data_IF_658883417874
#
_entry.id   IF_658883417874
#
_cell.length_a   1.000
_cell.length_b   1.000
_cell.length_c   1.000
_cell.angle_alpha   90.00
_cell.angle_beta   90.00
_cell.angle_gamma   90.00
#
_symmetry.space_group_name_H-M   'P 1'
#
loop_
_entity.id
_entity.type
_entity.pdbx_description
1 polymer ?
#
# COMPACT_ATOMS: atom_id res chain seq x y z
N UNK A 1 -0.63 6.82 22.14
CA UNK A 1 0.33 8.12 21.92
C UNK A 1 2.08 7.94 22.80
N UNK A 2 3.08 8.41 22.16
CA UNK A 2 4.25 8.60 22.89
C UNK A 2 4.54 9.63 23.46
N UNK A 3 5.23 9.54 25.04
CA UNK A 3 5.00 9.87 26.11
C UNK A 3 6.14 10.69 26.19
N UNK A 4 6.68 12.12 26.92
CA UNK A 4 7.59 12.60 27.09
C UNK A 4 8.87 11.77 27.51
N UNK A 5 8.68 10.85 28.78
CA UNK A 5 9.49 9.70 29.35
C UNK A 5 9.45 8.47 28.43
N UNK A 6 9.03 8.43 26.63
CA UNK A 6 9.13 7.93 25.69
C UNK A 6 10.44 8.46 25.03
N UNK A 7 10.40 9.74 24.79
CA UNK A 7 11.19 10.18 24.08
C UNK A 7 12.07 10.16 24.86
N UNK A 8 12.36 10.60 26.19
CA UNK A 8 13.52 10.89 27.17
C UNK A 8 14.60 9.15 26.90
N UNK A 9 13.61 8.17 26.98
CA UNK A 9 14.31 6.98 27.02
C UNK A 9 14.81 6.99 25.51
N UNK A 10 14.48 7.14 24.10
CA UNK A 10 14.83 7.17 23.05
C UNK A 10 15.88 8.06 22.67
N UNK A 11 16.29 9.05 23.36
CA UNK A 11 16.91 10.66 23.41
C UNK A 11 18.39 9.55 24.48
N UNK A 12 18.19 8.64 25.49
CA UNK A 12 19.18 8.46 25.93
C UNK A 12 19.86 7.23 25.33
N UNK A 13 19.03 6.05 24.54
CA UNK A 13 19.36 5.19 24.15
C UNK A 13 19.90 5.60 22.58
N UNK A 14 19.89 6.42 21.92
CA UNK A 14 20.69 7.50 20.76
C UNK A 14 21.94 7.99 21.69
N UNK A 15 22.12 7.81 22.95
CA UNK A 15 23.05 9.11 23.26
C UNK A 15 24.24 7.33 23.91
N UNK A 16 23.95 6.63 24.28
CA UNK A 16 24.17 5.10 24.76
C UNK A 16 24.78 4.69 23.46
N UNK A 17 24.21 4.63 22.55
CA UNK A 17 24.97 3.84 21.41
C UNK A 17 26.16 5.00 21.09
N UNK A 18 26.28 6.25 20.76
CA UNK A 18 27.17 6.53 20.04
C UNK A 18 28.43 6.86 21.17
N UNK A 19 28.13 6.80 22.29
CA UNK A 19 29.02 7.18 23.72
C UNK A 19 29.90 5.37 23.68
N UNK A 20 28.89 4.76 23.17
CA UNK A 20 29.70 2.85 23.52
C UNK A 20 30.37 2.27 22.34
N UNK A 21 30.44 3.35 20.85
CA UNK A 21 31.29 3.13 19.72
C UNK A 21 30.57 3.31 18.15
N UNK A 22 29.31 3.66 18.44
CA UNK A 22 28.80 3.77 17.09
C UNK A 22 29.33 5.60 16.96
N UNK A 23 29.71 5.72 15.62
CA UNK A 23 29.91 6.75 14.71
C UNK A 23 29.08 7.68 14.29
N UNK A 24 27.73 6.81 13.96
CA UNK A 24 26.53 7.52 13.67
C UNK A 24 25.04 6.26 14.34
N UNK A 25 23.68 6.99 14.62
CA UNK A 25 22.72 6.07 15.02
C UNK A 25 21.43 7.00 14.15
N UNK A 26 20.54 5.68 14.18
CA UNK A 26 19.08 6.12 13.75
C UNK A 26 18.51 5.11 14.63
N UNK A 27 16.91 5.67 15.72
CA UNK A 27 16.42 5.51 16.57
C UNK A 27 14.62 5.50 16.22
N UNK A 28 14.17 4.28 16.06
CA UNK A 28 12.73 4.61 16.38
C UNK A 28 12.25 4.02 16.94
N UNK A 29 11.29 4.81 17.63
CA UNK A 29 10.55 4.30 18.86
C UNK A 29 8.66 4.33 18.15
N UNK A 30 7.99 3.35 18.45
CA UNK A 30 6.91 3.57 17.97
C UNK A 30 5.94 2.82 19.15
N UNK A 31 4.90 3.23 19.03
CA UNK A 31 3.49 2.27 19.53
C UNK A 31 2.90 2.08 18.58
N UNK A 32 1.85 1.30 18.55
CA UNK A 32 0.66 0.86 18.13
C UNK A 32 -0.83 0.52 18.83
N UNK A 33 -1.37 0.42 18.89
CA UNK A 33 -3.01 0.11 19.32
C UNK A 33 -3.80 -0.08 18.09
N UNK A 34 -4.44 -1.34 18.42
CA UNK A 34 -5.50 -2.19 17.81
C UNK A 34 -6.72 -2.50 18.02
N UNK A 35 -7.89 -2.55 17.61
CA UNK A 35 -8.52 -3.31 17.77
C UNK A 35 -9.55 -4.14 16.75
N UNK A 36 -9.91 -5.21 16.84
CA UNK A 36 -10.32 -5.97 15.85
C UNK A 36 -11.56 -7.04 16.52
N UNK A 37 -12.80 -6.35 15.65
CA UNK A 37 -13.83 -7.11 16.27
C UNK A 37 -14.57 -8.21 14.40
N UNK A 38 -14.55 -9.56 14.91
CA UNK A 38 -14.49 -10.34 13.78
C UNK A 38 -15.77 -11.09 13.90
N UNK A 39 -16.74 -11.05 13.41
CA UNK A 39 -17.72 -12.49 13.05
C UNK A 39 -17.84 -13.16 11.92
N UNK A 40 -18.81 -14.19 12.07
CA UNK A 40 -19.27 -14.90 11.41
C UNK A 40 -20.66 -15.33 11.46
N UNK A 41 -21.13 -15.36 10.86
CA UNK A 41 -22.82 -15.79 10.38
C UNK A 41 -23.21 -14.69 11.11
N UNK A 42 -23.26 -13.45 11.49
CA UNK A 42 -23.80 -12.10 12.24
C UNK A 42 -23.09 -12.56 13.58
N UNK A 43 -22.19 -13.83 14.25
CA UNK A 43 -21.72 -14.20 15.42
C UNK A 43 -20.64 -13.74 15.59
N UNK A 44 -20.18 -12.87 17.18
CA UNK A 44 -18.83 -12.88 17.66
C UNK A 44 -18.42 -14.32 17.17
N UNK A 45 -17.07 -14.15 16.43
CA UNK A 45 -16.19 -15.35 16.49
C UNK A 45 -14.92 -15.11 16.82
N UNK A 46 -14.43 -13.84 16.69
CA UNK A 46 -13.10 -13.35 17.68
C UNK A 46 -12.93 -11.72 17.69
N UNK A 47 -12.68 -11.20 19.06
CA UNK A 47 -12.88 -9.85 19.73
C UNK A 47 -10.71 -10.18 19.53
N UNK A 48 -10.22 -9.24 19.24
CA UNK A 48 -8.88 -9.32 19.68
C UNK A 48 -8.40 -7.43 19.69
N UNK A 49 -7.81 -7.02 20.40
CA UNK A 49 -7.06 -5.93 21.11
C UNK A 49 -5.21 -6.06 21.81
N UNK A 50 -4.71 -5.56 20.35
CA UNK A 50 -3.34 -5.46 20.54
C UNK A 50 -2.74 -4.08 20.88
N UNK A 51 -1.94 -4.43 21.63
CA UNK A 51 -1.02 -2.93 21.83
C UNK A 51 0.63 -2.97 21.91
N UNK A 52 0.88 -2.17 21.01
CA UNK A 52 2.23 -2.72 20.76
C UNK A 52 3.36 -1.67 20.76
N UNK A 53 4.64 -2.03 21.67
CA UNK A 53 5.42 -0.74 21.51
C UNK A 53 7.07 -1.38 21.56
N UNK A 54 7.90 -0.73 20.68
CA UNK A 54 9.34 -1.15 20.38
C UNK A 54 10.03 -0.54 19.85
N UNK A 55 11.24 -0.27 20.12
CA UNK A 55 12.44 0.65 19.34
C UNK A 55 13.13 -0.18 18.51
N UNK A 56 13.35 0.53 17.38
CA UNK A 56 14.42 -0.03 16.07
C UNK A 56 15.54 0.48 16.03
N UNK A 57 17.05 0.14 15.95
CA UNK A 57 17.86 0.71 15.80
C UNK A 57 18.44 0.55 14.73
N UNK A 58 19.46 1.30 13.90
CA UNK A 58 20.29 1.17 12.96
C UNK A 58 21.54 1.82 13.84
N UNK A 59 22.68 0.89 14.16
CA UNK A 59 24.45 1.22 14.58
C UNK A 59 25.25 1.39 12.87
N UNK A 60 25.92 2.22 13.30
CA UNK A 60 26.85 2.38 12.28
C UNK A 60 28.16 2.62 12.90
N UNK A 61 28.82 1.01 13.12
CA UNK A 61 30.08 0.69 13.48
C UNK A 61 31.38 0.64 12.62
N UNK A 62 32.67 1.68 12.75
CA UNK A 62 33.41 1.17 12.46
C UNK A 62 33.43 0.98 10.67
N UNK A 63 32.30 2.07 9.87
CA UNK A 63 31.98 1.57 8.70
C UNK A 63 31.31 0.40 8.19
N UNK A 64 30.85 -0.52 9.42
CA UNK A 64 29.69 -1.54 9.51
C UNK A 64 28.42 -0.94 10.01
N UNK A 65 27.10 -1.83 9.21
CA UNK A 65 25.92 -1.18 9.60
C UNK A 65 25.09 -2.53 10.33
N UNK A 66 24.55 -2.27 11.27
CA UNK A 66 23.80 -2.94 11.92
C UNK A 66 21.96 -2.89 12.48
N UNK A 67 21.10 -3.64 12.30
CA UNK A 67 19.82 -3.21 12.42
C UNK A 67 19.35 -4.49 13.34
N UNK A 68 18.80 -3.67 14.80
CA UNK A 68 18.60 -4.31 15.55
C UNK A 68 16.63 -3.70 16.13
N UNK A 69 15.82 -4.47 16.58
CA UNK A 69 14.56 -4.24 17.40
C UNK A 69 14.32 -4.88 18.46
N UNK A 70 13.80 -4.68 19.67
CA UNK A 70 13.15 -4.76 20.82
C UNK A 70 11.99 -4.39 21.08
N UNK A 71 11.22 -4.74 21.80
CA UNK A 71 9.36 -5.01 22.52
C UNK A 71 10.19 -4.47 24.06
N UNK A 72 11.38 -4.98 24.47
CA UNK A 72 11.83 -4.77 25.91
C UNK A 72 12.80 -3.56 26.29
N UNK A 73 11.75 -2.74 26.56
CA UNK A 73 12.27 -1.21 26.82
C UNK A 73 12.88 -1.11 28.30
N UNK A 74 13.20 -1.85 29.01
CA UNK A 74 13.85 -1.66 30.29
C UNK A 74 15.19 -0.74 30.03
N UNK A 75 15.79 -0.27 30.60
CA UNK A 75 17.00 0.29 30.13
C UNK A 75 18.52 -0.78 30.84
N UNK A 76 18.42 -1.32 31.68
CA UNK A 76 19.56 -2.46 31.42
C UNK A 76 19.31 -3.42 30.38
N UNK A 77 18.42 -3.71 29.67
CA UNK A 77 18.20 -4.87 29.05
C UNK A 77 18.50 -3.98 27.36
N UNK A 78 18.02 -2.51 27.62
CA UNK A 78 18.52 -1.65 26.14
C UNK A 78 20.19 -1.58 26.45
N UNK A 79 20.76 -1.50 27.79
CA UNK A 79 22.49 -1.47 27.44
C UNK A 79 22.55 -2.64 27.02
N UNK A 80 21.94 -3.60 27.45
CA UNK A 80 22.75 -5.36 26.64
C UNK A 80 22.73 -5.33 25.40
N UNK A 81 21.51 -4.81 24.73
CA UNK A 81 21.34 -4.86 23.52
C UNK A 81 21.82 -4.01 22.86
N UNK A 82 22.08 -2.69 23.04
CA UNK A 82 23.00 -1.98 22.43
C UNK A 82 24.71 -2.18 22.48
N UNK A 83 24.83 -1.97 23.26
CA UNK A 83 26.28 -3.29 23.57
C UNK A 83 26.84 -4.31 23.08
N UNK A 84 25.93 -5.21 22.67
CA UNK A 84 25.95 -6.77 21.74
C UNK A 84 25.73 -6.26 20.51
N UNK A 85 25.08 -5.49 20.17
CA UNK A 85 24.43 -4.69 18.60
C UNK A 85 26.07 -4.46 18.08
N UNK A 86 25.97 -3.39 19.04
CA UNK A 86 27.55 -2.86 18.71
C UNK A 86 28.52 -3.84 18.07
N UNK A 87 28.95 -4.74 18.98
CA UNK A 87 30.44 -5.76 18.68
C UNK A 87 29.69 -6.75 18.22
N UNK A 88 28.42 -6.92 17.99
CA UNK A 88 27.87 -7.78 16.48
C UNK A 88 28.39 -7.37 15.12
N UNK A 89 27.73 -5.68 15.10
CA UNK A 89 28.09 -4.85 13.87
C UNK A 89 29.67 -5.30 13.87
N UNK A 90 30.39 -4.97 14.49
CA UNK A 90 31.99 -4.82 14.17
C UNK A 90 32.35 -6.38 13.22
N UNK A 91 32.14 -7.60 13.69
CA UNK A 91 32.34 -8.62 12.71
C UNK A 91 31.93 -8.50 10.89
N UNK A 92 30.67 -7.63 10.96
CA UNK A 92 30.18 -7.60 9.57
C UNK A 92 31.19 -6.94 8.54
N UNK A 93 31.05 -7.21 7.27
CA UNK A 93 32.31 -6.54 6.30
C UNK A 93 31.64 -5.00 5.94
N UNK A 94 32.83 -4.11 6.11
CA UNK A 94 32.69 -2.35 5.62
C UNK A 94 31.58 -2.44 4.70
N UNK A 95 30.60 -1.51 4.54
CA UNK A 95 29.98 -0.99 3.70
C UNK A 95 30.26 0.35 3.54
N UNK A 96 30.84 1.39 2.98
CA UNK A 96 31.13 2.18 3.20
C UNK A 96 30.11 3.13 2.32
N UNK A 97 28.96 2.72 2.01
CA UNK A 97 27.59 3.33 0.92
C UNK A 97 26.88 3.22 2.60
N UNK A 98 27.21 2.42 3.32
CA UNK A 98 25.82 2.68 4.82
C UNK A 98 26.54 4.08 5.47
N UNK A 99 25.86 5.38 4.87
CA UNK A 99 25.59 6.78 5.57
C UNK A 99 24.52 7.05 6.21
N UNK A 100 24.42 8.15 6.54
CA UNK A 100 23.50 8.70 6.91
C UNK A 100 23.49 10.05 5.84
N UNK A 101 21.83 10.14 5.98
CA UNK A 101 21.28 11.47 4.71
C UNK A 101 22.22 12.74 5.02
N UNK A 102 22.12 13.48 4.29
CA UNK A 102 22.98 15.03 4.80
C UNK A 102 21.79 15.28 5.84
N UNK A 103 22.45 16.38 6.45
CA UNK A 103 21.31 17.21 7.22
C UNK A 103 20.31 18.07 6.78
N UNK A 104 21.09 18.35 5.42
CA UNK A 104 20.46 19.65 5.05
C UNK A 104 19.01 19.14 4.14
N UNK A 105 18.90 18.01 3.87
CA UNK A 105 17.65 17.15 3.31
C UNK A 105 16.57 17.17 4.04
N UNK A 106 16.96 17.04 5.46
CA UNK A 106 15.71 16.44 6.80
C UNK A 106 15.10 17.48 6.69
N UNK A 107 13.61 17.17 7.00
CA UNK A 107 12.40 17.50 7.25
C UNK A 107 12.89 18.78 8.77
N UNK A 108 12.54 20.35 8.56
CA UNK A 108 12.82 21.11 9.29
C UNK A 108 11.76 21.44 10.03
N UNK A 109 10.93 20.86 10.60
CA UNK A 109 9.65 21.46 10.91
C UNK A 109 8.94 22.56 10.95
N UNK A 110 8.49 22.82 11.07
CA UNK A 110 7.16 24.25 11.06
C UNK A 110 6.27 24.31 9.89
N UNK A 111 5.67 23.07 9.03
CA UNK A 111 4.47 23.13 8.07
C UNK A 111 3.39 23.05 9.09
N UNK A 112 2.00 22.58 8.87
CA UNK A 112 0.97 22.48 9.02
C UNK A 112 0.61 21.34 9.58
N UNK A 113 -0.44 21.07 10.91
CA UNK A 113 -0.88 19.61 10.80
C UNK A 113 -1.03 19.49 9.94
N UNK A 114 -0.59 17.76 9.66
CA UNK A 114 -1.02 17.34 8.36
C UNK A 114 -2.80 16.58 9.13
N UNK A 115 -2.93 16.21 9.87
CA UNK A 115 -4.62 16.32 10.96
C UNK A 115 -4.66 14.84 10.45
N UNK A 116 -3.76 13.98 10.09
CA UNK A 116 -3.90 12.33 10.48
C UNK A 116 -4.71 11.47 11.83
N UNK A 117 -4.84 11.91 12.32
CA UNK A 117 -5.61 11.39 13.94
C UNK A 117 -6.57 11.77 14.40
N UNK A 118 -7.51 10.80 14.42
CA UNK A 118 -9.02 10.83 15.22
C UNK A 118 -8.88 10.82 16.13
N UNK A 119 -9.37 11.29 17.06
CA UNK A 119 -9.98 11.82 18.31
C UNK A 119 -11.19 10.78 18.90
N UNK A 120 -12.08 10.63 17.73
CA UNK A 120 -13.29 9.53 17.80
C UNK A 120 -13.22 8.20 18.22
N UNK A 121 -11.49 7.72 18.16
CA UNK A 121 -10.91 6.69 18.12
C UNK A 121 -11.18 6.14 19.74
N UNK A 122 -11.20 6.79 20.36
CA UNK A 122 -11.03 6.55 21.97
C UNK A 122 -12.68 6.99 22.39
N UNK A 123 -13.86 7.51 21.38
CA UNK A 123 -15.26 7.89 22.07
C UNK A 123 -15.77 6.88 21.39
N UNK A 124 -15.87 5.94 20.51
CA UNK A 124 -15.68 4.89 20.33
C UNK A 124 -16.32 3.95 20.85
N UNK A 125 -17.78 3.26 21.31
CA UNK A 125 -17.77 2.22 22.61
C UNK A 125 -17.38 0.66 21.42
N UNK A 126 -16.94 0.22 22.41
CA UNK A 126 -16.87 -1.11 21.95
C UNK A 126 -18.13 -1.73 21.50
N UNK A 127 -19.62 -2.18 21.69
CA UNK A 127 -20.54 -2.18 21.62
C UNK A 127 -21.34 -1.88 19.99
N UNK A 128 -20.87 -0.34 19.65
CA UNK A 128 -20.47 0.10 18.33
C UNK A 128 -20.29 -0.09 17.40
N UNK A 129 -18.67 -0.74 17.77
CA UNK A 129 -17.80 -1.27 16.75
C UNK A 129 -18.56 -2.46 16.45
N UNK A 130 -19.07 -3.29 17.35
CA UNK A 130 -19.72 -4.75 16.94
C UNK A 130 -20.78 -4.73 16.37
N UNK A 131 -21.75 -3.61 16.36
CA UNK A 131 -22.63 -3.17 15.76
C UNK A 131 -22.76 -2.96 14.44
N UNK A 132 -21.21 -2.24 13.82
CA UNK A 132 -21.03 -1.82 12.80
C UNK A 132 -21.06 -3.35 11.93
N UNK A 133 -19.89 -3.99 12.86
CA UNK A 133 -19.52 -5.24 11.73
C UNK A 133 -20.80 -6.11 12.10
N UNK A 134 -21.70 -6.21 12.58
CA UNK A 134 -22.96 -6.98 12.72
C UNK A 134 -23.79 -6.50 11.52
N UNK A 135 -23.82 -5.60 11.48
CA UNK A 135 -24.90 -4.43 10.47
C UNK A 135 -24.34 -4.88 9.03
N UNK A 136 -23.30 -5.15 9.27
CA UNK A 136 -22.48 -5.21 7.60
C UNK A 136 -22.65 -7.06 7.41
N UNK A 137 -23.00 -7.74 8.54
CA UNK A 137 -23.47 -8.86 7.90
C UNK A 137 -25.15 -9.16 7.90
N UNK A 138 -25.67 -8.41 8.41
CA UNK A 138 -27.29 -8.11 8.43
C UNK A 138 -27.44 -8.09 6.91
N UNK A 139 -26.82 -6.76 6.41
CA UNK A 139 -27.24 -6.91 5.14
C UNK A 139 -27.00 -7.77 4.06
N UNK A 140 -26.62 -8.99 4.70
CA UNK A 140 -26.62 -9.98 3.53
C UNK A 140 -27.28 -11.62 4.26
N UNK A 141 -27.52 -12.12 5.14
CA UNK A 141 -27.59 -13.19 5.86
C UNK A 141 -28.91 -12.91 5.45
N UNK A 142 -29.08 -14.49 5.14
CA UNK A 142 -30.87 -14.87 4.38
C UNK A 142 -31.34 -14.35 3.13
N UNK A 143 -31.09 -13.22 3.06
CA UNK A 143 -30.92 -12.56 1.13
C UNK A 143 -30.75 -13.56 -0.32
N UNK A 144 -30.27 -14.55 0.24
CA UNK A 144 -29.88 -15.48 -1.07
C UNK A 144 -29.27 -17.08 -0.31
N UNK A 145 -30.19 -17.67 -0.69
CA UNK A 145 -30.51 -19.57 -0.54
C UNK A 145 -29.07 -20.27 -0.58
N UNK A 146 -27.65 -19.43 -1.62
CA UNK A 146 -27.05 -20.15 -2.19
C UNK A 146 -25.65 -19.92 -1.24
N UNK A 147 -26.22 -18.91 -0.11
CA UNK A 147 -24.95 -18.16 1.06
C UNK A 147 -24.47 -19.44 1.53
N UNK A 148 -23.75 -19.75 2.19
CA UNK A 148 -22.85 -20.92 2.87
C UNK A 148 -22.40 -19.90 4.31
N UNK A 149 -21.63 -18.73 3.94
CA UNK A 149 -21.44 -18.19 5.26
C UNK A 149 -20.94 -16.59 5.06
N UNK A 150 -21.34 -15.82 5.92
CA UNK A 150 -20.45 -14.50 5.75
C UNK A 150 -19.69 -14.18 6.94
N UNK A 151 -18.48 -13.28 6.89
CA UNK A 151 -17.44 -13.07 7.68
C UNK A 151 -17.73 -11.19 7.54
N UNK A 152 -17.60 -11.15 8.58
CA UNK A 152 -17.53 -9.44 8.56
C UNK A 152 -16.49 -8.89 9.92
N UNK A 153 -16.47 -7.62 9.82
CA UNK A 153 -15.14 -7.07 10.77
C UNK A 153 -15.17 -5.72 10.01
N UNK A 154 -14.90 -5.36 12.21
CA UNK A 154 -14.58 -3.98 11.84
C UNK A 154 -13.49 -3.67 12.88
N UNK A 155 -12.39 -2.99 12.12
CA UNK A 155 -11.09 -2.73 12.56
C UNK A 155 -10.61 -1.26 13.31
N UNK A 156 -10.02 -0.88 13.73
CA UNK A 156 -9.65 0.19 14.33
C UNK A 156 -8.54 0.12 15.25
N UNK A 157 -7.19 1.31 14.60
CA UNK A 157 -6.03 1.93 15.60
C UNK A 157 -5.24 2.83 15.17
N UNK A 158 -4.46 3.03 16.18
CA UNK A 158 -3.54 4.03 16.23
C UNK A 158 -2.13 3.27 16.33
N UNK A 159 -1.48 4.70 15.31
CA UNK A 159 0.03 4.46 14.94
C UNK A 159 0.27 5.85 15.84
N UNK A 160 1.83 5.34 16.48
CA UNK A 160 2.89 6.83 16.25
C UNK A 160 4.23 6.40 16.30
N UNK A 161 5.05 7.38 15.85
CA UNK A 161 6.54 7.32 15.52
C UNK A 161 7.18 7.95 16.09
N UNK A 162 8.66 7.90 16.60
CA UNK A 162 9.56 9.46 17.11
C UNK A 162 10.81 8.84 16.76
N UNK A 163 11.43 9.78 16.00
CA UNK A 163 12.73 9.02 15.08
C UNK A 163 13.50 10.05 15.55
N UNK A 164 14.99 9.37 15.63
CA UNK A 164 16.00 10.03 16.10
C UNK A 164 17.16 9.88 15.14
N UNK A 165 17.89 10.67 14.36
CA UNK A 165 19.17 10.72 13.94
C UNK A 165 20.53 11.12 14.13
N UNK A 166 21.74 10.85 14.56
CA UNK A 166 22.52 11.16 15.44
C UNK A 166 23.10 12.50 15.03
N UNK A 167 23.14 12.85 13.55
CA UNK A 167 23.10 13.71 13.06
C UNK A 167 22.37 15.07 12.74
N UNK A 168 21.62 15.04 14.10
CA UNK A 168 20.66 16.45 13.93
C UNK A 168 18.99 15.91 13.52
N UNK A 169 18.57 15.31 13.68
CA UNK A 169 16.97 14.87 13.00
C UNK A 169 16.57 14.28 14.49
N UNK A 170 15.13 15.71 14.50
CA UNK A 170 14.44 14.55 15.42
C UNK A 170 12.79 14.79 14.96
N UNK A 171 12.14 13.57 14.91
CA UNK A 171 10.94 13.38 13.77
C UNK A 171 9.79 12.92 14.87
N UNK A 172 8.69 13.06 14.98
CA UNK A 172 7.30 12.64 15.13
C UNK A 172 6.09 12.30 14.36
N UNK A 173 5.23 11.30 14.27
CA UNK A 173 4.35 11.12 13.10
C UNK A 173 3.14 10.24 13.94
N UNK A 174 1.90 10.51 13.80
CA UNK A 174 0.95 10.02 14.53
C UNK A 174 -0.12 9.82 13.35
N UNK A 175 -1.05 8.80 13.58
CA UNK A 175 -2.48 8.52 12.69
C UNK A 175 -3.68 7.42 13.39
N UNK A 176 -4.29 7.11 13.29
CA UNK A 176 -5.11 6.57 12.73
C UNK A 176 -5.78 5.99 11.66
N UNK A 177 -6.72 4.75 12.39
CA UNK A 177 -7.56 4.09 10.74
C UNK A 177 -8.53 3.08 11.36
N UNK A 178 -9.06 3.29 10.59
CA UNK A 178 -10.91 2.53 10.71
C UNK A 178 -11.26 1.71 9.50
N UNK A 179 -11.33 0.14 9.69
CA UNK A 179 -12.11 -0.22 8.70
C UNK A 179 -13.01 -0.98 8.96
N UNK A 180 -13.93 -1.39 7.46
CA UNK A 180 -15.40 -2.16 7.77
C UNK A 180 -14.90 -3.44 6.88
N UNK A 181 -15.02 -4.35 6.79
CA UNK A 181 -15.39 -5.40 5.72
C UNK A 181 -16.19 -6.06 6.03
N UNK A 182 -16.30 -6.90 4.62
CA UNK A 182 -17.52 -8.44 4.77
C UNK A 182 -16.64 -9.41 3.75
N UNK A 183 -16.87 -10.25 3.91
CA UNK A 183 -16.70 -11.48 2.90
C UNK A 183 -17.96 -12.41 2.87
N UNK A 184 -18.22 -13.01 1.17
CA UNK A 184 -19.56 -13.60 1.42
C UNK A 184 -18.94 -15.01 0.68
N UNK A 185 -19.32 -15.80 1.09
CA UNK A 185 -18.96 -17.30 0.17
C UNK A 185 -20.57 -17.82 -0.03
N UNK A 186 -20.08 -18.21 -1.16
CA UNK A 186 -21.73 -19.13 -2.00
C UNK A 186 -21.55 -20.47 -2.47
N UNK A 187 -22.75 -21.39 -2.53
CA UNK A 187 -22.27 -22.66 -3.28
C UNK A 187 -22.86 -22.27 -4.40
N UNK A 188 -21.80 -22.61 -5.60
CA UNK A 188 -21.94 -22.52 -7.01
C UNK A 188 -22.38 -23.78 -7.44
N UNK A 189 -21.72 -24.27 -8.86
CA UNK A 189 -22.30 -25.04 -9.82
C UNK A 189 -21.52 -26.45 -9.16
N UNK A 190 -21.75 -27.44 -8.41
CA UNK A 190 -21.16 -28.33 -7.88
C UNK A 190 -20.59 -28.31 -6.85
N UNK A 191 -19.55 -28.08 -7.00
CA UNK A 191 -18.58 -28.47 -5.79
C UNK A 191 -17.42 -26.89 -5.52
N UNK A 192 -18.06 -26.35 -6.56
CA UNK A 192 -17.76 -24.81 -6.23
C UNK A 192 -18.31 -23.89 -5.09
N UNK A 193 -17.23 -22.93 -4.82
CA UNK A 193 -17.51 -22.30 -3.33
C UNK A 193 -16.94 -21.06 -3.72
N UNK A 194 -17.57 -20.28 -4.64
CA UNK A 194 -16.74 -18.75 -5.09
C UNK A 194 -16.86 -17.83 -3.64
N UNK A 195 -16.03 -17.12 -3.06
CA UNK A 195 -15.78 -16.37 -2.68
C UNK A 195 -15.86 -14.77 -3.05
N UNK A 196 -16.36 -13.66 -2.68
CA UNK A 196 -16.00 -12.09 -2.74
C UNK A 196 -16.08 -11.25 -1.03
N UNK A 197 -15.60 -10.17 -1.34
CA UNK A 197 -15.01 -9.36 -0.41
C UNK A 197 -15.49 -7.82 -0.78
N UNK A 198 -15.88 -6.73 0.15
CA UNK A 198 -15.97 -5.54 0.26
C UNK A 198 -15.32 -4.93 1.04
N UNK A 199 -14.80 -4.13 0.97
CA UNK A 199 -14.51 -3.19 2.01
C UNK A 199 -14.84 -1.93 2.21
N UNK A 200 -14.11 -1.08 2.80
CA UNK A 200 -13.97 0.56 3.20
C UNK A 200 -13.23 0.71 4.32
N UNK A 201 -11.93 1.78 4.34
CA UNK A 201 -11.16 2.33 4.80
C UNK A 201 -11.24 3.79 5.17
N UNK A 202 -10.87 4.55 6.56
CA UNK A 202 -10.22 5.60 6.35
C UNK A 202 -9.65 6.41 7.63
N UNK A 203 -9.25 6.99 7.61
CA UNK A 203 -8.19 8.29 8.66
C UNK A 203 -9.46 8.30 10.22
N UNK A 204 -10.50 8.86 9.94
CA UNK A 204 -11.12 9.11 10.36
C UNK A 204 -12.81 8.54 10.37
N UNK A 205 -13.35 8.42 11.58
CA UNK A 205 -14.79 7.56 11.53
C UNK A 205 -15.94 7.87 10.64
N UNK A 206 -15.82 9.58 10.81
CA UNK A 206 -16.86 9.88 10.54
C UNK A 206 -16.63 9.30 8.82
N UNK A 207 -15.54 9.13 8.08
CA UNK A 207 -15.31 9.40 7.10
C UNK A 207 -15.46 7.86 6.49
N UNK A 208 -15.80 6.72 7.63
CA UNK A 208 -15.77 5.66 6.89
C UNK A 208 -16.73 5.81 6.59
N UNK A 209 -16.62 4.70 5.34
CA UNK A 209 -17.98 4.12 4.40
C UNK A 209 -18.74 2.65 5.57
N UNK A 210 -19.96 3.18 6.54
CA UNK A 210 -20.28 1.56 6.93
C UNK A 210 -21.53 0.85 7.01
N UNK A 211 -21.78 1.22 5.75
CA UNK A 211 -23.31 0.48 5.65
C UNK A 211 -22.52 0.40 3.87
N UNK A 212 -23.66 -0.68 3.35
CA UNK A 212 -23.75 -1.28 1.86
C UNK A 212 -22.65 -1.92 1.52
N UNK A 213 -21.54 -2.53 2.86
CA UNK A 213 -20.25 -2.98 3.07
C UNK A 213 -20.72 -4.91 2.37
N UNK A 214 -21.42 -4.84 3.19
CA UNK A 214 -22.76 -6.54 2.95
C UNK A 214 -22.72 -6.85 1.50
N UNK A 215 -23.62 -5.79 1.29
CA UNK A 215 -24.23 -6.05 0.06
C UNK A 215 -23.65 -5.79 -0.81
N UNK A 216 -22.11 -5.36 -1.01
CA UNK A 216 -21.50 -4.99 -2.34
C UNK A 216 -20.45 -6.16 -1.95
N UNK A 217 -20.24 -6.80 -1.07
CA UNK A 217 -19.53 -8.31 -0.67
C UNK A 217 -20.22 -9.24 -1.85
N UNK A 218 -21.95 -9.69 -1.34
CA UNK A 218 -22.89 -10.29 -2.38
C UNK A 218 -23.06 -10.62 -3.40
N UNK A 219 -23.30 -8.92 -3.65
CA UNK A 219 -23.60 -8.42 -4.97
C UNK A 219 -22.30 -9.22 -6.11
N UNK A 220 -21.11 -8.99 -5.31
CA UNK A 220 -19.38 -9.45 -5.64
C UNK A 220 -19.13 -10.83 -6.26
N UNK A 221 -20.14 -11.66 -5.07
CA UNK A 221 -19.76 -12.75 -5.49
C UNK A 221 -20.74 -13.71 -5.66
N UNK A 222 -22.01 -13.17 -6.30
CA UNK A 222 -22.88 -13.70 -6.57
C UNK A 222 -22.66 -13.55 -8.54
N UNK A 223 -21.93 -12.26 -8.93
CA UNK A 223 -21.38 -12.00 -10.13
C UNK A 223 -20.48 -12.96 -10.40
N UNK A 224 -20.12 -13.93 -9.73
CA UNK A 224 -19.04 -14.86 -10.15
C UNK A 224 -19.88 -16.16 -10.63
N UNK A 225 -21.01 -16.05 -9.92
CA UNK A 225 -22.03 -17.71 -10.67
C UNK A 225 -21.96 -17.80 -12.02
N UNK A 226 -21.57 -18.82 -12.79
CA UNK A 226 -21.42 -18.93 -14.61
C UNK A 226 -20.31 -18.98 -14.84
N UNK A 227 -18.54 -18.77 -14.34
CA UNK A 227 -17.74 -17.85 -14.73
C UNK A 227 -16.95 -19.00 -15.63
N UNK A 228 -16.66 -18.31 -16.82
CA UNK A 228 -16.43 -19.27 -18.14
C UNK A 228 -15.22 -19.29 -18.70
N UNK A 229 -14.20 -19.66 -19.07
CA UNK A 229 -13.02 -19.01 -19.51
C UNK A 229 -13.93 -18.23 -21.10
N UNK A 230 -13.42 -17.33 -21.59
CA UNK A 230 -13.58 -16.57 -23.09
C UNK A 230 -12.58 -17.14 -24.08
N UNK A 231 -12.98 -16.89 -25.10
CA UNK A 231 -12.03 -17.49 -26.37
C UNK A 231 -10.75 -16.43 -26.03
N UNK A 232 -9.73 -16.90 -26.07
CA UNK A 232 -8.06 -16.60 -26.49
C UNK A 232 -7.99 -15.12 -27.31
N UNK A 233 -7.13 -14.39 -27.25
CA UNK A 233 -6.90 -13.12 -27.95
C UNK A 233 -7.04 -11.98 -27.59
N UNK A 234 -6.70 -11.01 -28.49
CA UNK A 234 -6.63 -9.63 -28.13
C UNK A 234 -8.36 -9.31 -28.25
N UNK A 235 -8.14 -7.65 -26.28
CA UNK A 235 -9.57 -7.61 -26.14
C UNK A 235 -8.80 -6.06 -25.72
N UNK A 236 -10.22 -5.43 -25.74
CA UNK A 236 -9.93 -4.25 -24.83
C UNK A 236 -10.17 -4.67 -22.84
N UNK A 237 -8.73 -4.32 -22.50
CA UNK A 237 -9.15 -4.61 -21.04
C UNK A 237 -9.89 -3.30 -20.12
N UNK A 238 -10.42 -3.45 -19.26
CA UNK A 238 -10.68 -2.36 -18.46
C UNK A 238 -10.34 -3.12 -17.16
N UNK A 239 -9.71 -2.24 -16.09
CA UNK A 239 -9.56 -2.74 -14.62
C UNK A 239 -10.34 -1.78 -13.44
N UNK A 240 -10.62 -2.51 -12.72
CA UNK A 240 -11.74 -1.84 -11.76
C UNK A 240 -10.72 -1.22 -10.87
N UNK A 241 -11.23 -0.06 -9.88
CA UNK A 241 -10.15 0.89 -9.12
C UNK A 241 -10.01 -0.12 -8.20
N UNK A 242 -10.39 -1.67 -7.74
CA UNK A 242 -10.19 -2.24 -6.21
C UNK A 242 -8.72 -3.09 -7.06
N UNK A 243 -8.47 -3.15 -8.04
CA UNK A 243 -7.49 -4.36 -8.85
C UNK A 243 -6.50 -3.46 -9.69
N UNK A 244 -6.48 -2.61 -10.11
CA UNK A 244 -5.38 -1.25 -10.68
C UNK A 244 -4.23 -1.31 -10.09
N UNK A 245 -4.19 -1.30 -8.59
CA UNK A 245 -3.16 -1.30 -7.79
C UNK A 245 -1.85 -2.71 -8.26
N UNK A 246 -2.58 -3.60 -8.76
CA UNK A 246 -2.03 -4.82 -9.87
C UNK A 246 -0.89 -4.73 -10.68
N UNK A 247 -1.42 -3.72 -11.31
CA UNK A 247 -1.14 -3.41 -12.69
C UNK A 247 0.34 -2.28 -12.33
N UNK A 248 0.32 -1.57 -11.65
CA UNK A 248 1.08 -0.44 -11.00
C UNK A 248 2.23 -0.50 -9.98
N UNK A 249 1.60 -1.23 -9.27
CA UNK A 249 2.89 -2.46 -7.89
C UNK A 249 4.24 -2.38 -9.18
N UNK A 250 4.38 -3.62 -10.33
CA UNK A 250 5.52 -3.49 -11.03
C UNK A 250 6.33 -2.52 -11.22
N UNK A 251 5.48 -1.60 -11.85
CA UNK A 251 6.08 -0.06 -12.18
C UNK A 251 6.57 0.87 -11.22
N UNK A 252 5.63 0.60 -10.14
CA UNK A 252 6.67 1.37 -8.91
C UNK A 252 7.72 0.62 -8.36
N UNK A 253 7.90 -0.66 -8.39
CA UNK A 253 8.78 -1.81 -8.05
C UNK A 253 10.36 -0.85 -8.70
N UNK A 254 10.02 -0.79 -10.31
CA UNK A 254 11.05 -0.61 -11.20
C UNK A 254 11.66 0.76 -11.14
N UNK A 255 10.96 1.47 -9.96
CA UNK A 255 11.67 2.70 -9.57
C UNK A 255 12.16 2.74 -8.75
N UNK A 256 12.56 1.69 -7.86
CA UNK A 256 13.39 1.95 -6.52
C UNK A 256 14.76 1.83 -7.10
N UNK A 257 15.56 2.62 -6.14
CA UNK A 257 17.14 2.91 -5.82
C UNK A 257 16.96 1.25 -5.69
N UNK A 258 17.25 0.17 -4.90
CA UNK A 258 17.42 -0.95 -4.89
C UNK A 258 17.20 -1.88 -6.30
N UNK A 259 15.78 -1.57 -6.67
CA UNK A 259 15.66 -2.65 -8.37
C UNK A 259 17.37 -2.02 -9.28
N UNK A 260 17.15 -0.39 -9.11
CA UNK A 260 18.21 0.16 -10.01
C UNK A 260 18.87 -0.62 -10.11
N UNK A 261 19.59 -0.45 -8.28
CA UNK A 261 21.04 -0.69 -7.97
C UNK A 261 21.59 -2.14 -8.78
N UNK A 262 20.86 -2.95 -8.48
CA UNK A 262 20.76 -4.46 -8.42
C UNK A 262 20.76 -4.76 -10.16
N UNK A 263 20.66 -3.89 -10.76
CA UNK A 263 20.04 -3.84 -12.44
C UNK A 263 18.75 -5.04 -12.85
N UNK A 264 17.96 -4.86 -11.54
CA UNK A 264 17.18 -5.85 -11.73
C UNK A 264 15.33 -4.93 -12.05
N UNK A 265 15.65 -3.95 -12.53
CA UNK A 265 14.52 -2.92 -13.51
C UNK A 265 14.42 -2.81 -14.87
N UNK A 266 13.29 -3.34 -15.21
CA UNK A 266 12.79 -2.95 -16.84
C UNK A 266 12.68 -1.53 -17.31
N UNK A 267 12.67 -0.52 -15.78
CA UNK A 267 12.40 1.13 -16.22
C UNK A 267 13.95 1.79 -16.03
N UNK A 268 15.08 0.57 -15.90
CA UNK A 268 16.60 0.96 -15.80
C UNK A 268 17.06 2.32 -17.39
N UNK A 269 17.54 3.36 -16.64
CA UNK A 269 18.00 3.92 -18.08
C UNK A 269 16.69 4.47 -19.32
N UNK A 270 15.39 4.76 -17.98
CA UNK A 270 14.10 5.08 -18.62
C UNK A 270 14.55 6.57 -18.22
N UNK A 271 14.84 7.32 -17.57
CA UNK A 271 14.65 8.66 -16.64
C UNK A 271 14.89 8.97 -17.82
N UNK A 272 13.26 10.23 -17.75
CA UNK A 272 13.22 11.54 -19.02
C UNK A 272 12.43 11.00 -20.66
N UNK A 273 12.45 9.31 -20.08
CA UNK A 273 11.74 8.73 -21.33
C UNK A 273 10.52 8.67 -21.73
N UNK A 274 9.73 8.24 -22.73
CA UNK A 274 8.43 8.20 -22.69
C UNK A 274 8.48 6.62 -22.75
N UNK A 275 8.00 6.26 -21.62
CA UNK A 275 7.09 4.72 -21.35
C UNK A 275 6.27 4.19 -20.84
N UNK A 276 5.12 4.93 -21.19
CA UNK A 276 3.72 4.84 -20.99
C UNK A 276 3.21 5.66 -22.16
N UNK A 277 1.39 5.63 -21.82
CA UNK A 277 0.23 6.69 -22.74
C UNK A 277 1.02 8.29 -22.35
N UNK A 278 0.24 9.04 -22.93
CA UNK A 278 0.17 10.25 -23.10
C UNK A 278 -0.51 10.39 -22.14
N UNK A 279 -2.01 9.87 -21.13
CA UNK A 279 -2.53 9.64 -20.18
C UNK A 279 -2.14 9.45 -18.90
N UNK A 280 -0.93 8.82 -19.13
CA UNK A 280 -0.25 8.45 -17.85
C UNK A 280 0.28 9.66 -16.56
N UNK A 281 -0.27 10.64 -16.35
CA UNK A 281 0.44 11.30 -15.55
C UNK A 281 0.35 11.12 -13.80
N UNK A 282 1.19 10.74 -12.88
CA UNK A 282 1.10 10.38 -11.50
C UNK A 282 1.95 10.79 -10.89
N UNK A 283 1.19 11.70 -9.78
CA UNK A 283 1.88 12.66 -9.10
C UNK A 283 2.13 12.02 -7.94
N UNK A 284 3.11 11.98 -6.91
CA UNK A 284 3.61 12.00 -5.30
C UNK A 284 2.77 13.36 -4.79
N UNK A 285 1.65 13.11 -3.76
CA UNK A 285 1.24 14.61 -3.30
C UNK A 285 1.27 14.49 -1.71
N UNK A 286 2.71 14.14 -1.04
CA UNK A 286 3.07 13.25 0.57
C UNK A 286 2.35 14.85 1.21
N UNK A 287 1.75 15.68 0.94
CA UNK A 287 1.46 17.11 1.93
C UNK A 287 -0.13 17.22 1.90
N UNK A 288 -0.89 16.24 1.40
CA UNK A 288 -2.58 16.96 1.72
C UNK A 288 -2.96 16.55 3.10
N UNK A 289 -3.52 17.56 3.93
CA UNK A 289 -4.11 17.15 4.98
C UNK A 289 -5.19 16.34 4.98
N UNK A 290 -5.11 15.84 6.39
CA UNK A 290 -6.24 14.72 6.29
C UNK A 290 -6.98 13.15 5.53
N UNK A 291 -5.41 13.11 4.50
CA UNK A 291 -5.51 12.28 3.64
C UNK A 291 -4.32 11.07 3.84
N UNK A 292 -5.23 9.84 3.47
CA UNK A 292 -4.26 8.92 4.18
C UNK A 292 -2.94 8.33 3.31
N UNK A 293 -1.64 8.29 3.69
CA UNK A 293 -0.42 8.14 3.19
C UNK A 293 0.36 9.30 3.25
N UNK A 294 -0.16 10.50 3.92
CA UNK A 294 0.42 12.37 4.10
C UNK A 294 1.38 12.27 4.96
N UNK A 295 2.46 12.33 5.14
CA UNK A 295 4.33 12.71 6.03
C UNK A 295 4.95 13.81 5.14
N UNK A 296 5.93 14.14 6.17
CA UNK A 296 6.91 15.12 6.03
C UNK A 296 8.21 14.59 5.74
N UNK A 297 8.57 13.32 6.21
CA UNK A 297 9.46 13.13 5.96
C UNK A 297 9.83 10.91 5.66
N UNK A 298 10.55 10.74 5.55
CA UNK A 298 10.64 8.97 4.90
C UNK A 298 11.03 8.85 6.52
N UNK A 299 11.72 7.22 6.24
CA UNK A 299 12.47 6.73 7.35
C UNK A 299 13.64 7.20 7.89
N UNK A 300 14.52 7.89 6.73
CA UNK A 300 15.87 8.59 6.52
C UNK A 300 15.41 10.24 7.11
N UNK A 301 14.76 10.36 7.50
CA UNK A 301 14.04 11.62 8.01
C UNK A 301 14.56 13.17 6.57
N UNK A 302 14.45 12.50 5.66
CA UNK A 302 14.79 13.02 4.45
C UNK A 302 12.80 13.66 4.20
N UNK A 303 13.05 15.44 3.96
CA UNK A 303 12.46 15.62 3.76
C UNK A 303 11.53 15.50 2.49
N UNK A 304 9.97 14.91 2.43
CA UNK A 304 9.13 14.82 1.52
C UNK A 304 8.30 16.15 0.32
N UNK A 305 8.43 15.72 -1.05
CA UNK A 305 8.44 17.44 -1.29
C UNK A 305 7.14 16.75 -2.95
N UNK A 306 6.21 16.81 -3.13
CA UNK A 306 5.64 16.83 -4.37
C UNK A 306 6.09 16.99 -5.57
N UNK A 307 6.14 15.45 -6.25
CA UNK A 307 7.01 15.04 -7.40
C UNK A 307 6.11 14.34 -8.18
N UNK A 308 6.22 14.70 -10.01
CA UNK A 308 5.68 14.42 -10.81
C UNK A 308 6.42 13.28 -10.92
N UNK A 309 5.70 11.80 -11.31
CA UNK A 309 6.44 10.57 -11.38
C UNK A 309 6.44 10.41 -12.32
N UNK A 310 4.99 10.41 -13.44
CA UNK A 310 4.58 10.82 -14.96
C UNK A 310 4.55 11.76 -15.19
N UNK A 311 4.87 12.28 -16.61
CA UNK A 311 4.18 13.36 -17.16
C UNK A 311 3.81 13.08 -18.26
N UNK A 312 2.72 12.57 -19.02
CA UNK A 312 2.16 12.09 -20.36
C UNK A 312 2.87 11.04 -20.45
N UNK A 313 3.42 9.97 -19.75
CA UNK A 313 4.08 8.92 -19.88
C UNK A 313 5.78 8.64 -19.85
N UNK A 314 6.13 10.32 -19.90
CA UNK A 314 7.80 10.22 -19.50
C UNK A 314 7.70 10.02 -17.99
N UNK A 315 8.77 9.01 -18.04
CA UNK A 315 9.11 8.57 -16.56
C UNK A 315 10.28 10.00 -16.10
N UNK A 316 9.82 10.70 -14.59
CA UNK A 316 10.26 11.83 -14.51
C UNK A 316 11.12 11.72 -12.87
N UNK A 317 10.50 10.60 -11.89
CA UNK A 317 11.31 10.50 -10.70
C UNK A 317 12.05 9.35 -10.46
N UNK A 318 12.81 8.57 -10.32
CA UNK A 318 13.13 7.18 -8.87
C UNK A 318 13.07 7.42 -7.66
N UNK A 319 12.56 6.59 -7.08
CA UNK A 319 12.67 6.58 -5.50
C UNK A 319 14.15 5.94 -4.65
N UNK A 320 15.05 6.72 -5.24
CA UNK A 320 16.18 6.77 -4.51
C UNK A 320 17.06 7.18 -2.88
N UNK A 321 16.58 6.35 -2.29
CA UNK A 321 17.15 6.83 -0.62
C UNK A 321 18.71 6.80 -0.79
N UNK A 322 19.52 7.40 0.30
CA UNK A 322 20.81 7.83 0.80
C UNK A 322 21.45 6.36 0.25
N UNK A 323 21.61 5.12 0.78
CA UNK A 323 22.68 4.02 0.41
C UNK A 323 21.99 3.99 -1.10
N UNK A 324 21.27 3.71 -2.21
CA UNK A 324 21.69 3.37 -3.22
C UNK A 324 21.74 4.29 -3.93
N UNK A 325 21.81 5.71 -3.65
CA UNK A 325 22.06 6.92 -4.17
C UNK A 325 24.05 7.14 -4.14
N UNK A 326 24.36 6.54 -2.99
CA UNK A 326 25.68 6.69 -2.74
C UNK A 326 26.67 5.22 -3.44
N UNK A 327 25.40 4.16 -3.73
CA UNK A 327 26.33 2.72 -4.28
C UNK A 327 26.35 3.38 -5.96
N UNK A 328 25.05 4.14 -6.42
CA UNK A 328 25.02 4.18 -7.92
C UNK A 328 25.69 5.74 -8.34
N UNK A 329 26.24 6.53 -7.11
CA UNK A 329 26.65 7.68 -7.23
C UNK A 329 26.13 8.98 -8.17
N UNK A 330 24.77 9.07 -7.52
CA UNK A 330 23.71 9.71 -8.05
C UNK A 330 22.93 10.30 -6.83
N UNK A 331 22.61 11.50 -7.04
CA UNK A 331 21.89 12.08 -5.96
C UNK A 331 20.59 11.53 -6.15
N UNK A 332 20.62 11.23 -4.48
CA UNK A 332 19.25 10.68 -3.86
C UNK A 332 17.89 11.42 -3.65
N UNK A 333 16.71 10.77 -4.35
CA UNK A 333 15.55 11.87 -4.07
C UNK A 333 14.77 11.49 -2.50
N UNK A 334 13.92 10.37 -2.64
CA UNK A 334 12.78 10.13 -1.45
C UNK A 334 13.23 8.31 -1.71
N UNK A 335 12.76 7.95 -0.55
CA UNK A 335 13.10 6.30 -0.42
C UNK A 335 11.98 5.83 -0.91
N UNK A 336 10.59 5.96 -1.12
CA UNK A 336 9.37 5.97 -1.52
C UNK A 336 8.28 6.91 -1.53
N UNK A 337 7.22 6.33 -2.94
CA UNK A 337 6.35 7.74 -2.58
C UNK A 337 5.61 7.47 -1.40
N UNK A 338 4.66 8.48 -1.19
CA UNK A 338 3.59 8.93 -0.07
C UNK A 338 2.51 8.69 -0.29
N UNK A 339 1.81 9.72 -1.45
CA UNK A 339 1.06 9.60 -2.20
C UNK A 339 0.59 9.46 -3.46
N UNK A 340 -0.01 8.61 -4.16
CA UNK A 340 0.08 8.57 -5.72
C UNK A 340 -1.20 8.89 -6.05
N UNK A 341 -1.57 9.65 -7.04
CA UNK A 341 -2.65 10.47 -7.32
C UNK A 341 -2.30 10.52 -8.90
N UNK A 342 -2.90 9.50 -9.72
CA UNK A 342 -3.09 9.25 -11.31
C UNK A 342 -4.68 10.48 -11.73
N UNK A 343 -3.94 11.39 -12.60
CA UNK A 343 -4.70 12.42 -13.40
C UNK A 343 -6.21 11.72 -13.45
N UNK A 344 -7.05 12.05 -13.20
CA UNK A 344 -9.04 11.38 -13.80
C UNK A 344 -9.37 11.99 -14.92
N UNK A 345 -10.14 11.11 -15.32
CA UNK A 345 -10.46 11.26 -16.82
C UNK A 345 -11.94 12.13 -16.09
N UNK A 346 -13.28 11.63 -17.17
CA UNK A 346 -14.36 12.00 -16.96
C UNK A 346 -15.37 11.11 -17.02
N UNK A 347 -15.25 9.70 -17.20
CA UNK A 347 -15.89 8.40 -16.90
C UNK A 347 -15.77 7.77 -15.78
N UNK A 348 -16.87 7.29 -15.09
CA UNK A 348 -16.48 6.29 -13.82
C UNK A 348 -16.41 4.74 -14.43
N UNK A 349 -15.94 4.12 -13.89
CA UNK A 349 -16.13 2.47 -14.55
C UNK A 349 -17.27 1.80 -15.58
N UNK A 350 -18.61 2.76 -15.19
CA UNK A 350 -20.06 2.12 -16.12
C UNK A 350 -19.68 2.80 -17.07
N UNK A 351 -18.87 4.29 -17.31
CA UNK A 351 -19.31 4.99 -18.61
C UNK A 351 -18.01 4.40 -19.40
N UNK A 352 -16.93 4.33 -19.18
CA UNK A 352 -15.98 3.65 -19.57
C UNK A 352 -16.45 1.71 -20.00
N UNK A 353 -17.36 1.35 -19.56
CA UNK A 353 -17.59 -0.11 -19.83
C UNK A 353 -18.40 0.27 -21.27
N UNK A 354 -19.24 1.07 -21.13
CA UNK A 354 -20.04 1.69 -22.12
C UNK A 354 -19.63 1.92 -23.77
N UNK A 355 -18.49 2.29 -23.51
CA UNK A 355 -17.63 3.05 -24.76
C UNK A 355 -16.81 1.95 -25.45
N UNK A 356 -17.26 0.54 -24.98
CA UNK A 356 -16.47 -0.73 -25.27
C UNK A 356 -16.85 -2.18 -25.95
N UNK A 357 -16.65 -1.80 -27.34
CA UNK A 357 -17.34 -2.40 -28.19
C UNK A 357 -17.16 -3.81 -27.71
N UNK A 358 -16.10 -4.31 -28.03
CA UNK A 358 -15.47 -5.93 -27.61
C UNK A 358 -13.94 -5.89 -26.07
N UNK A 359 -14.26 -6.42 -25.16
CA UNK A 359 -13.40 -6.20 -23.82
C UNK A 359 -13.36 -6.92 -22.71
N UNK A 360 -12.69 -7.47 -21.66
CA UNK A 360 -12.51 -8.04 -20.65
C UNK A 360 -12.48 -7.29 -19.64
N UNK A 361 -14.25 -7.02 -18.55
CA UNK A 361 -13.31 -6.05 -17.63
C UNK A 361 -12.79 -7.08 -16.57
N UNK A 362 -11.47 -6.83 -15.86
CA UNK A 362 -11.00 -7.39 -15.00
C UNK A 362 -11.32 -6.90 -13.56
N UNK A 363 -11.78 -7.98 -12.62
CA UNK A 363 -12.46 -7.45 -11.06
C UNK A 363 -12.11 -8.21 -10.29
N UNK A 364 -10.68 -9.29 -10.33
CA UNK A 364 -9.61 -9.64 -9.78
C UNK A 364 -8.38 -10.39 -10.41
N UNK A 365 -7.56 -10.73 -10.13
CA UNK A 365 -6.17 -10.96 -10.40
C UNK A 365 -6.31 -12.29 -9.01
N UNK A 366 -5.32 -13.83 -10.30
CA UNK A 366 -5.63 -15.14 -9.43
C UNK A 366 -4.20 -15.32 -9.64
N UNK A 367 -3.55 -14.87 -8.82
CA UNK A 367 -1.56 -15.53 -9.16
C UNK A 367 -1.17 -14.81 -10.24
N UNK A 368 0.30 -15.53 -10.21
CA UNK A 368 1.10 -14.88 -11.57
C UNK A 368 1.43 -13.94 -11.30
N UNK A 369 2.56 -13.07 -12.17
CA UNK A 369 3.86 -12.45 -11.70
C UNK A 369 4.78 -11.55 -12.62
N UNK A 370 5.21 -10.58 -12.30
CA UNK A 370 6.01 -9.71 -13.12
C UNK A 370 7.43 -9.96 -13.49
N UNK A 371 8.45 -10.24 -14.47
CA UNK A 371 9.84 -9.98 -14.25
C UNK A 371 10.21 -8.66 -14.72
N UNK A 372 10.92 -8.64 -12.90
CA UNK A 372 11.38 -7.32 -12.60
C UNK A 372 12.21 -6.55 -13.46
N UNK A 373 13.07 -7.63 -13.96
CA UNK A 373 14.13 -6.89 -15.26
C UNK A 373 13.74 -7.05 -16.41
N UNK A 374 12.65 -7.44 -16.95
CA UNK A 374 12.05 -7.59 -18.19
C UNK A 374 10.52 -6.96 -18.27
N UNK A 375 9.87 -6.85 -17.46
CA UNK A 375 8.92 -6.54 -17.39
C UNK A 375 7.57 -7.24 -17.75
N UNK A 376 7.86 -8.28 -18.43
CA UNK A 376 6.87 -9.26 -18.91
C UNK A 376 6.19 -9.90 -17.73
N UNK A 377 5.04 -10.07 -18.21
CA UNK A 377 3.81 -10.60 -17.12
C UNK A 377 3.20 -11.61 -17.45
N UNK A 378 2.54 -12.51 -16.59
CA UNK A 378 1.22 -13.21 -16.93
C UNK A 378 0.74 -13.56 -15.55
N UNK A 379 -0.75 -12.78 -15.56
CA UNK A 379 -1.18 -12.98 -14.46
C UNK A 379 -2.88 -13.65 -14.72
N UNK A 380 -3.01 -14.71 -13.66
CA UNK A 380 -4.67 -14.97 -13.85
C UNK A 380 -5.55 -14.16 -13.77
N UNK A 381 -6.54 -13.79 -14.13
CA UNK A 381 -8.02 -12.76 -13.99
C UNK A 381 -9.09 -13.61 -13.89
N UNK A 382 -9.63 -12.70 -13.37
CA UNK A 382 -11.43 -13.33 -12.92
C UNK A 382 -11.88 -11.57 -13.62
N UNK A 383 -13.72 -11.77 -14.21
CA UNK A 383 -14.27 -10.69 -14.03
C UNK A 383 -15.44 -10.87 -15.21
N UNK A 384 -15.47 -10.22 -16.36
CA UNK A 384 -16.80 -10.25 -17.10
C UNK A 384 -16.33 -9.60 -18.58
N UNK A 385 -16.56 -10.37 -19.72
CA UNK A 385 -16.46 -10.10 -20.80
C UNK A 385 -17.68 -8.91 -21.16
N UNK A 386 -17.01 -7.85 -22.33
CA UNK A 386 -17.53 -6.99 -22.10
C UNK A 386 -18.10 -6.62 -23.99
N UNK A 387 -19.61 -6.71 -24.34
CA UNK A 387 -19.94 -6.80 -25.46
C UNK A 387 -20.90 -5.26 -25.71
N UNK A 388 -20.52 -4.68 -26.75
CA UNK A 388 -21.31 -3.70 -27.25
C UNK A 388 -22.03 -2.85 -25.89
N UNK A 389 -20.89 -2.90 -25.18
CA UNK A 389 -20.71 -1.21 -23.81
C UNK A 389 -21.40 -2.15 -22.93
N UNK A 390 -21.80 -3.77 -22.69
CA UNK A 390 -22.56 -4.42 -22.00
C UNK A 390 -21.69 -5.37 -21.03
N UNK A 391 -21.41 -5.86 -19.48
CA UNK A 391 -21.08 -6.63 -19.59
C UNK A 391 -22.22 -8.28 -19.72
N UNK A 392 -21.08 -9.26 -19.80
CA UNK A 392 -22.53 -10.62 -20.58
C UNK A 392 -21.59 -11.88 -19.94
N UNK A 393 -21.11 -12.22 -20.76
CA UNK A 393 -20.53 -13.90 -19.64
C UNK A 393 -19.38 -13.14 -18.59
N UNK A 394 -19.75 -13.88 -17.09
CA UNK A 394 -18.57 -13.77 -16.30
C UNK A 394 -17.39 -14.75 -16.70
N UNK A 395 -16.04 -14.29 -16.50
CA UNK A 395 -14.64 -14.73 -17.00
C UNK A 395 -14.23 -15.18 -15.92
N UNK A 396 -13.78 -16.75 -15.75
CA UNK A 396 -12.33 -17.04 -15.03
C UNK A 396 -11.43 -18.00 -15.58
N UNK A 397 -10.39 -18.24 -15.27
CA UNK A 397 -9.41 -18.86 -15.67
C UNK A 397 -8.89 -18.62 -17.31
N UNK A 398 -8.50 -17.36 -17.17
CA UNK A 398 -8.00 -16.71 -18.33
C UNK A 398 -6.43 -16.07 -17.96
N UNK A 399 -5.81 -15.95 -18.28
CA UNK A 399 -4.43 -14.91 -17.79
C UNK A 399 -4.57 -13.88 -18.64
N UNK A 400 -3.64 -12.74 -18.51
CA UNK A 400 -3.52 -11.63 -19.19
C UNK A 400 -2.18 -11.65 -19.41
N UNK A 401 -1.88 -11.27 -20.21
CA UNK A 401 0.04 -11.58 -20.94
C UNK A 401 0.40 -10.58 -21.62
N UNK A 402 1.88 -10.37 -21.42
CA UNK A 402 2.48 -8.96 -22.19
C UNK A 402 3.44 -8.62 -21.45
N UNK A 403 4.18 -6.99 -21.92
CA UNK A 403 5.01 -6.54 -21.13
C UNK A 403 4.57 -5.80 -20.55
N UNK A 404 5.24 -4.88 -19.48
CA UNK A 404 4.87 -3.81 -18.79
C UNK A 404 5.05 -2.53 -19.43
N UNK A 405 5.77 -2.26 -20.10
CA UNK A 405 6.00 -1.08 -20.66
C UNK A 405 5.10 -0.95 -22.13
N UNK A 406 4.69 -2.12 -22.83
CA UNK A 406 3.70 -2.05 -23.96
C UNK A 406 2.66 -1.77 -23.09
N UNK A 407 2.26 -2.74 -22.17
CA UNK A 407 1.06 -2.45 -21.61
C UNK A 407 0.50 -0.90 -21.33
N UNK A 408 1.59 -0.29 -20.01
CA UNK A 408 1.00 1.29 -19.97
C UNK A 408 1.67 1.99 -21.18
N UNK A 409 1.79 2.14 -21.99
CA UNK A 409 1.54 2.50 -23.37
C UNK A 409 0.28 2.60 -24.29
N UNK A 410 -0.36 1.27 -24.17
CA UNK A 410 -1.48 1.44 -24.87
C UNK A 410 -2.56 1.59 -23.84
N UNK A 411 -2.53 2.41 -22.97
CA UNK A 411 -3.37 2.93 -21.85
C UNK A 411 -4.31 4.01 -22.60
N UNK A 412 -5.92 3.73 -23.02
CA UNK A 412 -6.43 4.68 -23.91
C UNK A 412 -7.56 5.51 -22.95
N UNK A 413 -7.58 5.27 -21.76
CA UNK A 413 -8.43 5.87 -20.81
C UNK A 413 -8.51 6.16 -19.43
N UNK A 414 -9.14 7.08 -18.77
CA UNK A 414 -8.73 6.84 -17.06
C UNK A 414 -9.99 7.30 -16.56
N UNK A 415 -10.33 6.39 -15.76
CA UNK A 415 -11.22 6.86 -15.05
C UNK A 415 -11.21 8.22 -14.37
N UNK A 416 -12.67 8.26 -13.27
CA UNK A 416 -13.00 9.11 -12.47
C UNK A 416 -13.43 9.21 -11.36
N UNK A 417 -13.19 7.23 -10.83
CA UNK A 417 -13.47 6.80 -9.92
C UNK A 417 -12.51 6.08 -8.80
N UNK A 418 -11.28 6.90 -9.01
CA UNK A 418 -10.39 7.07 -7.68
C UNK A 418 -10.92 6.36 -6.29
N UNK A 419 -10.65 5.22 -5.47
CA UNK A 419 -10.86 5.36 -4.30
C UNK A 419 -10.70 6.43 -3.52
N UNK A 420 -11.25 7.59 -2.75
CA UNK A 420 -10.66 8.41 -2.11
C UNK A 420 -9.96 8.16 -0.56
N UNK A 421 -9.96 7.45 -0.06
CA UNK A 421 -9.24 7.48 1.61
C UNK A 421 -8.32 6.46 1.48
N UNK A 422 -7.45 5.80 -0.53
CA UNK A 422 -6.31 5.35 -0.09
C UNK A 422 -5.41 6.52 -0.19
N UNK A 423 -4.38 5.85 0.08
CA UNK A 423 -3.07 6.68 -0.44
C UNK A 423 -2.48 6.72 -1.62
N UNK A 424 -3.14 5.59 -2.38
CA UNK A 424 -2.94 5.42 -4.20
C UNK A 424 -4.38 6.03 -4.73
N UNK A 425 -4.60 6.81 -5.20
CA UNK A 425 -5.69 7.37 -5.61
C UNK A 425 -5.35 7.37 -7.25
N UNK A 426 -5.68 6.21 -7.69
CA UNK A 426 -6.14 5.08 -8.80
C UNK A 426 -7.25 4.86 -9.48
N UNK A 427 -8.08 5.27 -10.36
CA UNK A 427 -9.11 4.99 -11.06
C UNK A 427 -9.14 4.03 -12.09
N UNK A 428 -10.13 3.73 -12.14
CA UNK A 428 -10.40 2.90 -13.31
C UNK A 428 -9.56 2.72 -14.83
N UNK A 429 -9.16 2.01 -14.93
CA UNK A 429 -8.46 1.78 -16.35
C UNK A 429 -8.57 1.25 -17.32
N UNK A 430 -7.87 1.89 -19.16
CA UNK A 430 -8.69 0.99 -19.68
C UNK A 430 -7.79 0.56 -20.80
N UNK A 431 -7.20 -0.50 -20.95
CA UNK A 431 -6.11 -0.58 -22.22
C UNK A 431 -6.28 -1.37 -23.15
N UNK A 432 -5.93 -1.22 -24.69
CA UNK A 432 -6.34 -1.76 -25.82
C UNK A 432 -5.33 -2.69 -26.55
N UNK A 433 -5.85 -3.54 -27.51
CA UNK A 433 -4.94 -4.42 -27.32
C UNK A 433 -4.48 -5.62 -26.85
N UNK A 434 -5.00 -6.44 -25.97
CA UNK A 434 -4.19 -6.76 -24.12
C UNK A 434 -4.76 -8.10 -25.04
N UNK A 435 -3.82 -9.42 -24.67
CA UNK A 435 -3.70 -10.90 -25.17
C UNK A 435 -4.17 -11.12 -23.91
N UNK A 436 -5.14 -12.15 -24.00
CA UNK A 436 -5.76 -12.75 -22.88
C UNK A 436 -5.98 -14.33 -23.46
N UNK A 437 -5.41 -15.04 -22.65
CA UNK A 437 -5.64 -16.61 -23.15
C UNK A 437 -6.56 -17.46 -21.70
N UNK A 438 -6.79 -18.35 -22.67
CA UNK A 438 -7.78 -19.41 -21.30
C UNK A 438 -6.54 -20.63 -21.68
N UNK A 439 -6.38 -21.16 -20.70
CA UNK A 439 -5.81 -22.53 -20.19
C UNK A 439 -6.47 -23.33 -20.38
#
# INVERSE_FOLDING_TARGET
MITDDNKKLAQWAMEYALKNGCQAAKLVLYTNSNSSFELRDGKMDRLQQSTENGLGLNLYVDGRFGSFSTNRLDKKELETLITNGIESTRYLAVDESRMLADPARYYKGGKPDLQLFDKKLYEVNPDDKVAIARAAAEEVLGKDERIISVDSSYSDGEGSSYRLISNGFEGESKSTWFSVSASVSIKGEGEARPQDYWYDSALFYDKLTKAGIGAKALERVLRKLGQKKAKSGKYTMVVDPMNVGNLLSPMLSALYGSALQQKNSFLMDKLDTKVASDLFTLRDEPHAIGANGSRYFDNEGVATEPRTVFDKGVLKTYFIDTYNGKKMDIAPTISAPSRLILTPGDKDLNGLVADIKQGILVTGFNGGNSNSSTGDFSYGIEGFLIEDGKLTQPVNEMNVTGNMVTLWNSLVAVGNDPQPNRSWQIPSLVFEGVDFSGL
#
